data_IF_468004947178
#
_entry.id   IF_468004947178
#
_cell.length_a   1.000
_cell.length_b   1.000
_cell.length_c   1.000
_cell.angle_alpha   90.00
_cell.angle_beta   90.00
_cell.angle_gamma   90.00
#
_symmetry.space_group_name_H-M   'P 1'
#
loop_
_entity.id
_entity.type
_entity.pdbx_description
1 polymer ?
#
# COMPACT_ATOMS: atom_id res chain seq x y z
N UNK A 1 13.36 5.73 4.08
CA UNK A 1 11.80 6.03 4.83
C UNK A 1 11.13 5.98 4.00
N UNK A 2 10.35 4.79 3.71
CA UNK A 2 9.46 4.51 2.88
C UNK A 2 8.45 5.15 2.61
N UNK A 3 8.07 5.84 1.27
CA UNK A 3 6.83 6.65 1.56
C UNK A 3 5.59 6.02 2.24
N UNK A 4 5.61 5.26 1.48
CA UNK A 4 3.60 4.95 1.77
C UNK A 4 3.99 4.24 3.17
N UNK A 5 4.69 4.20 4.31
CA UNK A 5 4.52 3.89 5.62
C UNK A 5 4.80 5.83 6.44
N UNK A 6 5.20 6.23 5.62
CA UNK A 6 4.63 8.43 5.84
C UNK A 6 3.50 8.24 5.70
N UNK A 7 2.68 7.59 4.49
CA UNK A 7 1.65 8.09 4.02
C UNK A 7 0.61 7.43 5.09
N UNK A 8 0.60 5.84 5.38
CA UNK A 8 -0.19 5.41 6.65
C UNK A 8 -0.19 6.17 7.32
N UNK A 9 1.41 6.69 8.37
CA UNK A 9 1.29 7.19 9.80
C UNK A 9 0.19 8.40 9.81
N UNK A 10 0.71 9.08 8.69
CA UNK A 10 -0.23 10.45 8.40
C UNK A 10 -1.84 10.32 8.66
N UNK A 11 -2.32 9.66 7.86
CA UNK A 11 -3.94 9.17 7.66
C UNK A 11 -3.99 8.32 8.66
N UNK A 12 -3.49 7.45 10.27
CA UNK A 12 -3.69 7.28 10.93
C UNK A 12 -3.85 8.47 12.19
N UNK A 13 -2.69 9.17 11.93
CA UNK A 13 -2.92 10.55 12.81
C UNK A 13 -4.59 11.11 13.04
N UNK A 14 -4.32 11.47 11.52
CA UNK A 14 -5.41 12.28 11.50
C UNK A 14 -6.84 11.49 11.62
N UNK A 15 -6.86 10.09 11.47
CA UNK A 15 -8.01 9.62 12.20
C UNK A 15 -7.79 9.65 13.90
N UNK A 16 -7.14 9.66 14.48
CA UNK A 16 -6.99 10.10 15.57
C UNK A 16 -7.46 11.20 16.04
N UNK A 17 -6.74 12.13 15.21
CA UNK A 17 -7.68 13.77 15.45
C UNK A 17 -8.88 14.13 15.04
N UNK A 18 -9.73 12.84 14.08
CA UNK A 18 -11.18 13.68 13.38
C UNK A 18 -11.68 12.06 13.86
N UNK A 19 -12.46 11.39 14.58
CA UNK A 19 -12.42 10.30 14.80
C UNK A 19 -13.90 9.95 14.13
N UNK A 20 -14.69 10.63 13.96
CA UNK A 20 -15.89 10.71 13.15
C UNK A 20 -15.75 10.78 11.67
N UNK A 21 -14.68 11.15 11.31
CA UNK A 21 -14.16 11.78 9.85
C UNK A 21 -14.28 10.24 8.77
N UNK A 22 -15.37 10.08 7.93
CA UNK A 22 -15.80 8.84 7.17
C UNK A 22 -14.89 9.02 6.14
N UNK A 23 -14.11 10.63 5.84
CA UNK A 23 -12.71 10.48 5.01
C UNK A 23 -11.52 9.84 5.56
N UNK A 24 -11.41 10.71 6.66
CA UNK A 24 -10.01 9.43 7.47
C UNK A 24 -10.05 8.48 7.39
N UNK A 25 -11.29 8.14 7.63
CA UNK A 25 -11.58 6.13 7.93
C UNK A 25 -11.01 5.26 6.27
N UNK A 26 -12.16 6.03 5.56
CA UNK A 26 -11.87 5.41 4.33
C UNK A 26 -10.55 5.45 3.51
N UNK A 27 -9.38 6.52 3.69
CA UNK A 27 -7.95 6.59 3.63
C UNK A 27 -7.61 5.85 3.96
N UNK A 28 -7.31 5.29 5.55
CA UNK A 28 -6.35 4.17 6.44
C UNK A 28 -6.87 2.64 5.51
N UNK A 29 -7.90 2.61 5.28
CA UNK A 29 -8.58 1.24 4.76
C UNK A 29 -7.80 1.26 3.13
N UNK A 30 -8.16 2.24 2.41
CA UNK A 30 -7.61 2.29 1.77
C UNK A 30 -6.00 2.15 1.50
N UNK A 31 -5.14 2.92 2.33
CA UNK A 31 -3.43 2.69 2.02
C UNK A 31 -3.44 1.23 2.70
N UNK A 32 -3.95 0.74 3.88
CA UNK A 32 -3.93 -0.56 4.44
C UNK A 32 -4.25 -1.86 3.22
N UNK A 33 -5.33 -1.62 2.29
CA UNK A 33 -5.85 -2.98 1.50
C UNK A 33 -5.26 -2.60 -0.27
N UNK A 34 -4.76 -1.01 -0.33
CA UNK A 34 -4.42 -0.86 -2.02
C UNK A 34 -2.94 -0.65 -1.16
N UNK A 35 -1.97 -0.88 -3.37
CA UNK A 35 -0.69 -0.27 -3.14
C UNK A 35 -0.28 0.09 -4.51
N UNK A 36 0.52 0.81 -4.58
CA UNK A 36 0.82 1.42 -5.94
C UNK A 36 1.60 0.28 -6.74
N UNK A 37 1.86 -0.21 -8.03
CA UNK A 37 3.15 -0.59 -8.26
C UNK A 37 3.75 0.03 -8.94
N UNK A 38 5.14 -0.20 -8.76
CA UNK A 38 6.37 1.13 -8.83
C UNK A 38 6.70 0.73 -10.63
N UNK A 39 5.92 -0.38 -11.39
CA UNK A 39 6.42 -0.94 -12.55
C UNK A 39 5.33 -0.56 -13.45
N UNK A 40 4.30 -1.19 -13.19
CA UNK A 40 3.00 -0.72 -13.75
C UNK A 40 2.17 0.85 -13.73
N UNK A 41 2.62 0.91 -12.18
CA UNK A 41 1.76 2.41 -11.73
C UNK A 41 -0.09 2.41 -11.44
N UNK A 42 -0.12 1.09 -11.59
CA UNK A 42 -1.69 0.79 -10.90
C UNK A 42 -1.64 0.56 -9.60
N UNK A 43 -2.69 1.16 -9.04
CA UNK A 43 -3.35 0.85 -7.76
C UNK A 43 -3.81 -0.58 -7.67
N UNK A 44 -3.50 -1.48 -7.21
CA UNK A 44 -3.89 -2.63 -6.89
C UNK A 44 -4.00 -3.54 -5.42
N UNK A 45 -5.15 -3.96 -5.43
CA UNK A 45 -5.01 -4.99 -3.56
C UNK A 45 -3.64 -5.46 -3.45
N UNK A 46 -3.37 -5.41 -1.92
CA UNK A 46 -1.99 -6.45 -1.57
C UNK A 46 -2.00 -7.71 -1.58
N UNK A 47 -2.81 -8.21 -1.93
CA UNK A 47 -3.06 -9.49 -2.72
C UNK A 47 -2.52 -9.78 -4.33
N UNK A 48 -2.41 -9.08 -4.68
CA UNK A 48 -1.50 -9.04 -6.11
C UNK A 48 -0.42 -8.66 -5.89
N UNK A 49 0.32 -8.54 -4.68
CA UNK A 49 1.69 -7.98 -4.56
C UNK A 49 2.07 -9.30 -3.81
N UNK A 50 3.44 -10.07 -4.00
CA UNK A 50 3.99 -11.32 -3.40
C UNK A 50 4.55 -10.82 -2.06
N UNK A 51 4.88 -11.66 -1.18
CA UNK A 51 5.34 -11.50 0.27
C UNK A 51 6.92 -11.17 -0.67
N UNK A 52 7.44 -10.55 0.71
CA UNK A 52 8.68 -9.77 1.06
C UNK A 52 9.01 -9.86 2.16
N UNK A 53 9.61 -10.09 3.18
CA UNK A 53 9.65 -9.91 4.38
C UNK A 53 10.69 -9.09 4.44
N UNK A 54 11.61 -8.79 3.84
CA UNK A 54 12.33 -7.58 3.55
C UNK A 54 12.10 -5.95 3.53
N UNK A 55 10.93 -5.96 3.44
CA UNK A 55 9.95 -4.91 3.23
C UNK A 55 9.18 -4.60 4.26
N UNK A 56 9.27 -3.38 4.30
CA UNK A 56 8.27 -2.57 5.46
C UNK A 56 7.04 -3.58 5.64
N UNK A 57 6.35 -3.69 5.02
CA UNK A 57 5.03 -3.67 5.00
C UNK A 57 4.73 -5.61 4.55
N UNK A 58 6.19 -5.92 4.48
CA UNK A 58 6.31 -7.38 4.13
C UNK A 58 5.24 -7.90 2.74
N UNK A 59 5.51 -6.81 1.73
CA UNK A 59 4.89 -6.75 0.84
C UNK A 59 6.25 -6.34 -0.46
N UNK A 60 5.78 -7.09 -1.77
CA UNK A 60 6.61 -6.81 -2.95
C UNK A 60 6.71 -5.01 -3.20
N UNK A 61 7.37 -4.74 -4.28
CA UNK A 61 6.91 -3.27 -4.37
C UNK A 61 6.39 -3.13 -6.27
N UNK A 62 6.46 -4.75 -6.56
CA UNK A 62 5.85 -4.85 -7.83
C UNK A 62 4.88 -5.76 -7.80
N UNK A 63 3.79 -5.85 -8.59
CA UNK A 63 2.58 -6.64 -8.57
C UNK A 63 2.98 -8.27 -9.07
N UNK A 64 2.19 -9.05 -8.94
CA UNK A 64 2.46 -10.31 -9.28
C UNK A 64 2.73 -10.76 -11.25
N UNK A 65 1.32 -9.61 -11.38
CA UNK A 65 1.67 -9.20 -12.76
C UNK A 65 2.78 -9.25 -13.62
N UNK A 66 3.07 -7.84 -13.03
CA UNK A 66 4.32 -7.81 -13.81
C UNK A 66 5.65 -7.66 -13.35
N UNK A 67 5.79 -9.14 -12.31
CA UNK A 67 6.94 -9.91 -11.78
C UNK A 67 6.50 -11.42 -12.89
N UNK A 68 5.66 -11.59 -13.57
CA UNK A 68 5.70 -12.61 -14.16
C UNK A 68 5.57 -12.14 -15.72
N UNK A 69 5.39 -11.25 -16.44
CA UNK A 69 5.81 -10.37 -17.52
C UNK A 69 7.83 -10.20 -17.49
N UNK A 70 8.34 -10.50 -15.84
CA UNK A 70 10.13 -10.53 -15.87
C UNK A 70 10.77 -11.55 -16.51
N UNK A 71 10.03 -12.39 -16.27
CA UNK A 71 10.30 -14.25 -16.12
C UNK A 71 10.05 -14.63 -17.91
N UNK A 72 11.08 -13.78 -18.59
CA UNK A 72 11.25 -14.38 -20.25
C UNK A 72 13.16 -13.69 -20.01
#
# INVERSE_FOLDING_TARGET
MDRRYQQLREAVQNLLDHPRSIVARDRVIHLMNFKKCKKCWRELPITDFGEQEASFDGLRTHCKKCRSERQC
#
